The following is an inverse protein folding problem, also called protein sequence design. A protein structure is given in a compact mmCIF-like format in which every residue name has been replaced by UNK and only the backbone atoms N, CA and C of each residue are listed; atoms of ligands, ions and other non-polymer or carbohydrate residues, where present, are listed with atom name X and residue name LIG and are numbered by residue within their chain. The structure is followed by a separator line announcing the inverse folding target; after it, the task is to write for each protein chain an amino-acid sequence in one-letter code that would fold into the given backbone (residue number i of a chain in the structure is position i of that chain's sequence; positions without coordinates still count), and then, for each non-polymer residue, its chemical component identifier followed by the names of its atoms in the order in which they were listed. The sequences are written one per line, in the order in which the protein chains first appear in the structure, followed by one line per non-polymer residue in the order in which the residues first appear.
data_IF_214473027119
#
_entry.id   IF_214473027119
#
_cell.length_a   1.000
_cell.length_b   1.000
_cell.length_c   1.000
_cell.angle_alpha   90.00
_cell.angle_beta   90.00
_cell.angle_gamma   90.00
#
_symmetry.space_group_name_H-M   'P 1'
#
loop_
_entity.id
_entity.type
_entity.pdbx_description
1 polymer ?
#
# COMPACT_ATOMS: atom_id res chain seq x y z
N UNK A 1 -6.56 25.73 -15.79
CA UNK A 1 -7.14 25.26 -14.71
C UNK A 1 -6.91 23.92 -14.97
N UNK A 2 -6.84 23.11 -13.84
CA UNK A 2 -7.13 21.73 -13.80
C UNK A 2 -7.98 21.01 -14.39
N UNK A 3 -8.15 20.11 -15.28
CA UNK A 3 -9.35 19.31 -15.54
C UNK A 3 -9.84 18.56 -14.46
N UNK A 4 -11.56 18.49 -14.92
CA UNK A 4 -12.55 17.95 -13.96
C UNK A 4 -11.88 16.92 -13.19
N UNK A 5 -12.28 16.25 -11.64
CA UNK A 5 -11.52 14.82 -11.61
C UNK A 5 -10.02 14.71 -11.62
N UNK A 6 -8.81 15.72 -12.13
CA UNK A 6 -7.71 15.42 -11.38
C UNK A 6 -7.40 16.54 -10.28
N UNK A 7 -7.03 15.28 -9.53
CA UNK A 7 -6.39 16.29 -7.93
C UNK A 7 -5.11 15.72 -8.13
N UNK A 8 -4.89 16.05 -6.96
CA UNK A 8 -3.31 15.65 -6.56
C UNK A 8 -2.81 14.35 -7.46
N UNK A 9 -1.44 14.57 -7.94
CA UNK A 9 -0.91 13.63 -8.10
C UNK A 9 0.32 12.88 -7.20
N UNK A 10 0.42 13.42 -6.25
CA UNK A 10 1.28 12.97 -4.89
C UNK A 10 0.55 13.75 -3.38
N UNK A 11 1.29 12.93 -2.73
CA UNK A 11 0.58 13.18 -1.20
C UNK A 11 1.97 14.39 -0.92
N UNK A 12 1.85 14.79 -0.49
CA UNK A 12 2.90 16.19 -0.53
C UNK A 12 3.86 15.87 1.18
N UNK A 13 2.74 15.93 2.38
CA UNK A 13 3.11 15.85 3.60
C UNK A 13 2.32 15.11 3.92
N UNK A 14 2.40 14.75 5.92
CA UNK A 14 1.71 14.25 6.28
C UNK A 14 0.03 14.46 6.91
N UNK A 15 -0.22 15.50 6.88
CA UNK A 15 -1.74 16.31 6.64
C UNK A 15 -2.20 15.76 5.66
N UNK A 16 -1.85 15.77 4.44
CA UNK A 16 -2.45 15.09 3.23
C UNK A 16 -2.63 13.56 3.72
N UNK A 17 -1.39 12.67 3.98
CA UNK A 17 -1.60 11.27 4.03
C UNK A 17 -3.28 11.17 5.05
N UNK A 18 -2.80 11.69 6.20
CA UNK A 18 -4.13 11.52 6.80
C UNK A 18 -5.47 12.11 6.44
N UNK A 19 -5.69 12.85 5.51
CA UNK A 19 -6.92 13.23 4.75
C UNK A 19 -7.36 12.08 3.94
N UNK A 20 -5.97 11.58 3.20
CA UNK A 20 -6.29 10.69 2.54
C UNK A 20 -7.04 8.83 3.15
N UNK A 21 -6.06 8.59 4.09
CA UNK A 21 -6.66 7.61 5.12
C UNK A 21 -8.06 7.69 5.64
N UNK A 22 -8.22 9.32 5.91
CA UNK A 22 -10.06 8.95 6.56
C UNK A 22 -10.12 9.20 5.49
N UNK A 23 -10.50 9.29 4.00
CA UNK A 23 -10.87 9.22 3.20
C UNK A 23 -11.11 8.15 2.80
N UNK A 24 -10.70 7.32 2.90
CA UNK A 24 -10.65 5.64 2.54
C UNK A 24 -11.60 5.18 3.56
N UNK A 25 -11.33 5.59 5.03
CA UNK A 25 -12.52 5.25 6.02
C UNK A 25 -13.50 5.52 6.46
N UNK A 26 -13.94 6.56 5.31
CA UNK A 26 -15.40 7.13 5.29
C UNK A 26 -16.15 6.44 4.79
N UNK A 27 -15.18 5.73 3.53
CA UNK A 27 -15.97 4.81 2.93
C UNK A 27 -16.21 3.31 3.08
N UNK A 28 -15.39 3.21 3.52
CA UNK A 28 -15.07 1.74 4.11
C UNK A 28 -16.08 1.45 5.70
N UNK A 29 -17.21 1.31 5.52
CA UNK A 29 -17.92 0.98 6.83
C UNK A 29 -17.56 -0.14 7.99
N UNK A 30 -17.42 -1.47 6.91
CA UNK A 30 -16.93 -2.88 7.95
C UNK A 30 -15.66 -2.56 8.17
N UNK A 31 -15.98 -2.95 9.76
CA UNK A 31 -14.82 -3.29 10.87
C UNK A 31 -13.54 -3.93 9.78
N UNK A 32 -12.34 -3.01 9.87
CA UNK A 32 -11.17 -4.14 8.46
C UNK A 32 -9.72 -3.40 9.18
N UNK A 33 -9.01 -4.42 9.16
CA UNK A 33 -8.00 -4.10 10.05
C UNK A 33 -6.92 -4.19 8.21
N UNK A 34 -5.98 -3.35 8.31
CA UNK A 34 -4.86 -3.40 6.81
C UNK A 34 -4.12 -2.58 7.43
N UNK A 35 -2.56 -3.02 6.95
CA UNK A 35 -1.40 -3.00 7.00
C UNK A 35 -1.37 -1.82 6.48
N UNK A 36 -0.16 -0.41 6.85
CA UNK A 36 -0.42 0.14 5.52
C UNK A 36 1.78 0.21 5.49
N UNK A 37 2.18 0.04 4.44
CA UNK A 37 3.57 -0.14 4.52
C UNK A 37 4.25 0.70 2.97
N UNK A 38 5.35 0.68 2.77
CA UNK A 38 6.13 1.31 1.93
C UNK A 38 5.82 2.91 1.81
N UNK A 39 5.67 3.43 0.55
CA UNK A 39 6.32 4.91 1.02
C UNK A 39 4.69 5.73 1.76
N UNK A 40 3.86 5.31 1.75
CA UNK A 40 2.72 6.17 2.79
C UNK A 40 3.43 5.66 4.46
N UNK A 41 3.80 4.41 4.72
CA UNK A 41 4.39 4.31 5.89
C UNK A 41 5.61 4.54 6.14
N UNK A 42 6.73 4.81 5.42
CA UNK A 42 7.70 6.08 5.18
C UNK A 42 7.40 7.59 5.78
N UNK A 43 6.57 7.74 4.98
CA UNK A 43 5.76 9.16 5.26
C UNK A 43 5.36 9.69 6.64
N UNK A 44 4.66 8.34 7.08
CA UNK A 44 4.43 8.52 8.13
C UNK A 44 5.15 8.84 9.36
N UNK A 45 6.44 8.50 9.26
CA UNK A 45 7.54 7.94 10.41
C UNK A 45 8.58 9.60 10.07
N UNK A 46 7.92 10.47 8.91
CA UNK A 46 8.75 11.35 8.26
C UNK A 46 10.08 11.06 7.70
N UNK A 47 10.08 9.80 7.12
CA UNK A 47 11.50 9.37 5.94
C UNK A 47 11.69 9.39 5.17
N UNK A 48 10.27 10.43 4.63
CA UNK A 48 10.15 10.66 3.03
C UNK A 48 9.51 11.40 2.78
N UNK A 49 9.45 12.75 1.93
CA UNK A 49 8.60 13.79 2.20
C UNK A 49 7.29 13.71 1.16
N UNK A 50 7.58 13.33 0.30
CA UNK A 50 6.08 13.03 -0.65
C UNK A 50 6.11 11.09 -1.12
N UNK A 51 4.93 11.12 -1.78
CA UNK A 51 4.59 9.88 -1.54
C UNK A 51 3.43 9.44 -2.89
N UNK A 52 3.60 9.08 -3.83
CA UNK A 52 2.33 8.50 -5.05
C UNK A 52 1.50 7.74 -4.37
N UNK A 53 1.44 6.77 -4.09
CA UNK A 53 0.91 5.63 -3.89
C UNK A 53 0.19 5.25 -1.84
N UNK A 54 -0.61 4.92 -1.62
CA UNK A 54 -1.18 4.43 -0.78
C UNK A 54 -0.89 3.13 -0.82
N UNK A 55 0.10 2.10 -0.13
CA UNK A 55 -0.13 0.45 -0.27
C UNK A 55 -0.58 0.16 1.30
N UNK A 56 -1.44 -0.52 0.74
CA UNK A 56 -1.80 -1.41 2.13
C UNK A 56 -2.01 -3.02 1.73
N UNK A 57 -1.38 -3.89 2.88
CA UNK A 57 -1.41 -5.12 2.66
C UNK A 57 -2.71 -6.08 3.77
N UNK A 58 -3.37 -6.60 2.93
CA UNK A 58 -4.91 -7.33 3.87
C UNK A 58 -5.12 -8.50 3.36
N UNK A 59 -5.85 -9.11 4.09
CA UNK A 59 -6.44 -10.59 3.37
C UNK A 59 -7.24 -10.42 2.22
N UNK A 60 -7.92 -11.36 1.68
CA UNK A 60 -8.41 -11.77 0.71
C UNK A 60 -9.82 -10.88 0.92
N UNK A 61 -10.32 -11.21 2.02
CA UNK A 61 -11.60 -11.47 2.45
C UNK A 61 -11.83 -9.54 3.00
N UNK A 62 -10.70 -8.85 3.91
CA UNK A 62 -10.43 -7.28 3.77
C UNK A 62 -10.07 -6.59 2.45
N UNK A 63 -9.54 -7.14 1.56
CA UNK A 63 -9.56 -6.74 0.18
C UNK A 63 -10.79 -6.60 -0.50
N UNK A 64 -11.87 -7.87 -0.30
CA UNK A 64 -12.83 -7.92 -1.16
C UNK A 64 -14.15 -7.03 -0.44
N UNK A 65 -14.01 -6.43 1.16
CA UNK A 65 -14.97 -5.72 1.51
C UNK A 65 -14.35 -3.60 1.17
N UNK A 66 -12.84 -3.61 1.13
CA UNK A 66 -12.77 -2.59 1.19
C UNK A 66 -13.00 -2.14 -0.29
N UNK A 67 -13.13 -3.48 -1.71
CA UNK A 67 -12.85 -3.16 -3.05
C UNK A 67 -14.67 -2.70 -3.38
N UNK A 68 -15.45 -3.93 -2.43
CA UNK A 68 -16.67 -3.79 -2.72
C UNK A 68 -16.87 -2.36 -1.96
N UNK A 69 -16.59 -1.38 -1.82
CA UNK A 69 -16.94 -0.02 -0.92
C UNK A 69 -16.27 1.33 -2.06
N UNK A 70 -15.53 0.89 -1.99
CA UNK A 70 -14.60 1.88 -2.69
C UNK A 70 -14.33 2.10 -4.60
N UNK A 71 -15.07 0.55 -5.07
CA UNK A 71 -14.60 0.71 -6.73
C UNK A 71 -16.16 1.93 -7.39
N UNK A 72 -17.33 2.55 -6.26
CA UNK A 72 -18.09 3.55 -7.01
C UNK A 72 -17.03 4.80 -6.87
N UNK A 73 -16.19 5.15 -6.16
CA UNK A 73 -15.78 6.48 -5.98
C UNK A 73 -14.13 6.40 -7.02
N UNK A 74 -13.57 5.15 -7.59
CA UNK A 74 -12.61 5.08 -8.39
C UNK A 74 -12.39 3.62 -9.57
N UNK A 75 -11.57 4.26 -10.50
CA UNK A 75 -10.98 3.12 -11.33
C UNK A 75 -10.79 2.15 -10.70
N UNK A 76 -10.78 1.11 -10.99
CA UNK A 76 -10.18 -0.41 -10.47
C UNK A 76 -9.37 -1.10 -11.84
N UNK A 77 -7.56 -1.33 -11.84
CA UNK A 77 -7.22 -2.42 -12.14
C UNK A 77 -6.67 -3.38 -11.19
N UNK A 78 -6.51 -4.13 -11.98
CA UNK A 78 -5.45 -5.90 -11.41
C UNK A 78 -3.87 -5.33 -12.44
N UNK A 79 -3.01 -5.27 -11.13
CA UNK A 79 -1.75 -5.50 -11.75
C UNK A 79 -0.65 -6.89 -11.67
N UNK A 80 0.08 -6.47 -12.67
CA UNK A 80 0.91 -7.55 -12.12
C UNK A 80 2.58 -6.82 -12.11
N UNK A 81 3.24 -7.16 -11.37
CA UNK A 81 4.68 -6.59 -10.84
C UNK A 81 5.32 -7.38 -11.10
N UNK A 82 6.75 -6.82 -10.83
CA UNK A 82 8.09 -7.81 -10.93
C UNK A 82 7.67 -8.93 -9.93
N UNK A 83 8.14 -10.66 -10.49
CA UNK A 83 8.24 -11.64 -9.71
C UNK A 83 6.78 -11.89 -9.98
N UNK A 84 5.83 -11.75 -10.67
CA UNK A 84 4.29 -11.97 -10.32
C UNK A 84 3.71 -11.65 -9.39
N UNK A 85 3.95 -10.48 -8.50
CA UNK A 85 3.23 -9.78 -7.88
C UNK A 85 2.20 -9.65 -7.87
N UNK A 86 0.68 -9.74 -7.77
CA UNK A 86 -0.75 -9.17 -7.95
C UNK A 86 -1.36 -8.48 -6.89
N UNK A 87 -1.85 -6.89 -7.52
CA UNK A 87 -1.88 -6.30 -6.69
C UNK A 87 -3.14 -5.57 -7.36
N UNK A 88 -4.10 -4.92 -6.80
CA UNK A 88 -5.40 -4.45 -7.06
C UNK A 88 -4.99 -2.79 -7.01
N UNK A 89 -5.21 -2.20 -8.16
CA UNK A 89 -4.99 -0.64 -7.84
C UNK A 89 -6.32 0.34 -8.28
N UNK A 90 -6.40 1.37 -7.01
CA UNK A 90 -7.74 1.87 -7.10
C UNK A 90 -7.35 3.65 -7.23
N UNK A 91 -7.85 4.23 -8.25
CA UNK A 91 -7.70 5.43 -9.20
C UNK A 91 -8.71 6.67 -8.42
N UNK A 92 -8.33 7.13 -7.09
CA UNK A 92 -8.99 7.47 -6.13
C UNK A 92 -8.83 9.60 -6.81
N UNK A 93 -9.79 9.74 -6.51
CA UNK A 93 -9.57 11.44 -6.80
C UNK A 93 -8.70 11.85 -6.61
N UNK A 94 -8.01 12.01 -5.51
CA UNK A 94 -6.97 12.71 -5.20
C UNK A 94 -5.33 11.85 -5.08
N UNK A 95 -5.65 10.68 -4.95
CA UNK A 95 -4.07 9.89 -4.81
C UNK A 95 -5.18 8.37 -5.32
N UNK A 96 -3.94 7.31 -5.56
CA UNK A 96 -4.19 5.99 -5.80
C UNK A 96 -3.91 5.26 -4.46
N UNK A 97 -4.88 4.36 -4.14
CA UNK A 97 -5.02 2.85 -3.57
C UNK A 97 -4.25 1.53 -4.09
N UNK A 98 -3.49 1.17 -3.61
CA UNK A 98 -2.91 -0.46 -3.96
C UNK A 98 -2.86 -1.36 -2.95
N UNK A 99 -3.64 -2.15 -3.30
CA UNK A 99 -4.09 -3.54 -2.18
C UNK A 99 -3.08 -4.06 -2.28
N UNK A 100 -2.43 -5.04 -1.51
CA UNK A 100 -1.64 -6.22 -1.81
C UNK A 100 -2.31 -7.24 -0.74
N UNK A 101 -2.32 -8.24 -1.54
CA UNK A 101 -3.22 -9.26 -1.14
C UNK A 101 -2.40 -10.27 -0.24
N UNK A 102 -2.47 -10.70 1.19
CA UNK A 102 -1.54 -11.33 1.47
C UNK A 102 -1.24 -12.66 1.21
N UNK A 103 -2.30 -13.50 0.85
CA UNK A 103 -2.65 -14.93 0.19
C UNK A 103 -1.58 -15.28 -1.03
N UNK A 104 -1.55 -14.45 -1.66
CA UNK A 104 -0.73 -14.22 -2.80
C UNK A 104 0.52 -13.70 -3.50
N UNK A 105 0.60 -12.47 -2.95
CA UNK A 105 1.78 -11.93 -2.72
C UNK A 105 3.01 -12.15 -1.64
N UNK A 106 2.47 -12.06 -0.43
CA UNK A 106 3.42 -11.63 0.69
C UNK A 106 4.43 -12.37 1.15
N UNK A 107 4.24 -13.89 1.14
CA UNK A 107 5.25 -14.61 1.27
C UNK A 107 5.79 -14.50 2.66
N UNK A 108 6.74 -14.86 3.36
CA UNK A 108 7.47 -14.37 4.17
C UNK A 108 7.56 -12.65 4.68
N UNK A 109 7.46 -11.90 4.13
CA UNK A 109 7.13 -10.66 4.46
C UNK A 109 5.82 -10.32 5.00
N UNK A 110 4.63 -11.16 5.03
CA UNK A 110 3.80 -10.81 5.52
C UNK A 110 3.67 -10.97 7.24
N UNK A 111 4.54 -12.20 7.29
CA UNK A 111 4.75 -12.43 9.01
C UNK A 111 5.37 -11.24 9.54
N UNK A 112 6.81 -10.40 9.17
CA UNK A 112 7.17 -9.08 9.44
C UNK A 112 6.01 -8.37 9.99
N UNK A 113 5.19 -8.30 9.04
CA UNK A 113 3.67 -7.35 8.90
C UNK A 113 3.68 -7.51 10.62
N UNK A 114 3.10 -9.38 11.01
CA UNK A 114 2.53 -9.55 11.82
C UNK A 114 3.20 -9.28 13.13
N UNK A 115 4.74 -9.87 12.79
CA UNK A 115 5.48 -9.55 13.98
C UNK A 115 5.97 -8.59 14.72
N UNK A 116 5.10 -7.46 13.60
CA UNK A 116 5.96 -6.31 13.72
C UNK A 116 4.92 -5.24 15.33
N UNK A 117 6.31 -4.00 15.86
CA UNK A 117 5.18 -3.25 16.26
C UNK A 117 4.41 -1.94 15.53
N UNK A 118 3.53 -1.79 15.94
CA UNK A 118 3.02 -0.83 15.16
C UNK A 118 2.08 0.66 15.71
N UNK A 119 2.20 1.21 15.09
CA UNK A 119 1.24 2.20 15.16
C UNK A 119 -0.19 2.48 14.90
N UNK A 120 -1.59 2.42 15.32
CA UNK A 120 -2.70 2.21 14.56
C UNK A 120 -3.59 3.66 14.40
N UNK A 121 -3.65 3.85 13.27
CA UNK A 121 -4.76 5.11 12.70
C UNK A 121 -5.84 4.15 12.95
N UNK A 122 -7.37 4.95 13.20
CA UNK A 122 -8.66 4.67 12.54
C UNK A 122 -9.89 5.70 12.65
N UNK A 123 -10.02 4.71 11.36
CA UNK A 123 -10.49 5.84 10.72
C UNK A 123 -12.40 5.15 9.81
N UNK A 124 -13.41 6.16 10.66
CA UNK A 124 -14.51 5.08 9.99
C UNK A 124 -14.48 3.70 10.70
N UNK A 125 -14.67 2.52 9.69
CA UNK A 125 -14.22 0.90 9.73
C UNK A 125 -13.25 0.32 9.83
N UNK A 126 -12.35 1.10 9.08
CA UNK A 126 -10.68 0.74 8.98
C UNK A 126 -10.11 1.55 10.15
N UNK A 127 -9.38 -0.13 10.53
CA UNK A 127 -7.93 0.56 11.43
C UNK A 127 -6.93 0.18 10.38
N UNK A 128 -5.63 1.37 10.13
CA UNK A 128 -4.56 1.16 9.26
C UNK A 128 -3.45 1.04 10.57
N UNK A 129 -3.01 -0.18 9.90
CA UNK A 129 -1.69 -0.42 11.00
C UNK A 129 0.00 -0.47 10.52
N UNK A 130 0.26 0.52 10.90
CA UNK A 130 1.58 1.25 10.91
C UNK A 130 3.01 0.53 11.62
N UNK A 131 3.72 -0.59 10.89
CA UNK A 131 4.85 -0.84 11.52
C UNK A 131 5.90 0.06 11.79
N UNK A 132 6.96 -0.35 12.36
CA UNK A 132 7.66 0.10 12.94
C UNK A 132 9.05 0.14 11.75
N UNK A 133 10.06 1.63 12.30
CA UNK A 133 10.71 1.52 10.95
C UNK A 133 11.63 0.28 10.56
N UNK A 134 12.08 -0.28 11.65
CA UNK A 134 13.09 -1.22 10.97
C UNK A 134 12.24 -2.36 10.59
N UNK A 135 11.01 -2.87 10.75
CA UNK A 135 10.26 -3.75 9.52
C UNK A 135 10.11 -3.03 8.40
N UNK A 136 9.89 -2.07 8.05
CA UNK A 136 9.92 -1.18 6.84
C UNK A 136 11.00 -1.39 6.06
N UNK A 137 11.88 -1.13 6.44
CA UNK A 137 13.41 -1.58 5.90
C UNK A 137 13.90 -2.43 5.74
N UNK A 138 13.11 -3.93 6.72
CA UNK A 138 13.23 -5.26 6.31
C UNK A 138 12.75 -5.69 4.82
N UNK A 139 11.50 -5.17 5.13
CA UNK A 139 10.43 -5.27 4.05
C UNK A 139 10.94 -4.65 2.44
N UNK A 140 11.67 -3.51 3.00
CA UNK A 140 11.93 -2.95 1.99
C UNK A 140 13.18 -3.30 0.79
N UNK A 141 14.26 -4.04 1.93
CA UNK A 141 15.26 -4.71 1.67
C UNK A 141 15.41 -5.66 0.65
N UNK A 142 14.40 -7.08 1.02
CA UNK A 142 13.86 -7.73 0.57
C UNK A 142 12.97 -7.53 -1.00
N UNK A 143 12.73 -6.57 -1.09
CA UNK A 143 11.94 -5.69 -2.24
C UNK A 143 12.72 -5.51 -3.54
N UNK A 144 14.02 -4.81 -3.02
CA UNK A 144 15.45 -4.42 -3.34
C UNK A 144 16.24 -5.72 -4.11
N UNK A 145 16.22 -6.39 -3.13
CA UNK A 145 16.72 -7.85 -3.93
C UNK A 145 16.35 -8.48 -4.37
N UNK A 146 14.45 -8.51 -4.40
CA UNK A 146 14.26 -9.62 -5.43
C UNK A 146 14.21 -8.29 -6.48
N UNK A 147 14.01 -7.37 -6.80
CA UNK A 147 14.25 -6.37 -8.20
C UNK A 147 16.06 -6.40 -8.53
N UNK A 148 17.25 -6.53 -7.66
CA UNK A 148 18.68 -6.88 -8.12
C UNK A 148 18.41 -8.26 -8.77
N UNK A 149 17.95 -9.36 -8.15
CA UNK A 149 17.77 -10.86 -9.00
C UNK A 149 17.31 -10.77 -10.01
N UNK A 150 15.72 -10.06 -10.46
CA UNK A 150 15.38 -10.04 -11.27
C UNK A 150 16.24 -9.58 -12.64
N UNK A 151 16.57 -8.57 -12.60
CA UNK A 151 17.70 -7.53 -13.25
C UNK A 151 18.94 -8.46 -13.46
N UNK A 152 19.61 -9.40 -13.07
CA UNK A 152 20.69 -10.11 -13.40
C UNK A 152 19.81 -11.64 -14.35
N UNK A 153 18.92 -12.23 -14.03
CA UNK A 153 18.32 -12.68 -14.56
C UNK A 153 18.19 -12.04 -16.26
N UNK A 154 17.47 -10.56 -16.35
CA UNK A 154 17.62 -9.93 -17.37
C UNK A 154 19.05 -10.21 -18.21
N UNK A 155 19.80 -9.91 -17.08
CA UNK A 155 21.38 -9.29 -18.16
C UNK A 155 21.82 -11.27 -18.55
N UNK A 156 21.38 -12.23 -17.87
CA UNK A 156 21.65 -13.40 -18.74
C UNK A 156 22.80 -14.04 -17.41
N UNK A 157 22.53 -13.32 -15.86
CA UNK A 157 23.45 -13.77 -15.27
C UNK A 157 23.24 -14.63 -14.17
N UNK A 158 23.44 -15.64 -13.37
CA UNK A 158 23.72 -16.71 -12.39
C UNK A 158 23.08 -15.91 -11.41
N UNK A 159 22.16 -16.03 -10.70
CA UNK A 159 21.17 -15.54 -9.47
C UNK A 159 22.09 -16.38 -7.99
N UNK A 160 23.08 -16.01 -7.40
CA UNK A 160 23.66 -17.26 -6.47
C UNK A 160 23.57 -15.92 -5.07
#
# INVERSE_FOLDING_TARGET
MQPQGIGRNMIENKAQLLADLAYIGSKVQAKTNVYLFSGAAFQWHGLKDITKDIDICCSYEEADRIVSMLRMFGKMESVTGINDIHFLRIFLKSFTLQIFIKEVWMGDEYQLLEAAHCDSLTFGGITFLIPDIKTLLMIKDRQIQALYNEWKKLKGETCT
#
